data_IF_570900502075
#
_entry.id   IF_570900502075
#
_cell.length_a   1.000
_cell.length_b   1.000
_cell.length_c   1.000
_cell.angle_alpha   90.00
_cell.angle_beta   90.00
_cell.angle_gamma   90.00
#
_symmetry.space_group_name_H-M   'P 1'
#
loop_
_entity.id
_entity.type
_entity.pdbx_description
1 polymer ?
#
# COMPACT_ATOMS: atom_id res chain seq x y z
N UNK A 1 7.57 -17.07 -10.70
CA UNK A 1 6.46 -16.24 -10.87
C UNK A 1 6.87 -15.11 -11.46
N UNK A 2 6.44 -14.49 -12.67
CA UNK A 2 7.03 -13.49 -13.36
C UNK A 2 5.77 -12.39 -13.73
N UNK A 3 6.18 -11.41 -12.63
CA UNK A 3 4.97 -10.21 -13.01
C UNK A 3 4.75 -9.78 -14.56
N UNK A 4 3.74 -9.68 -15.05
CA UNK A 4 3.06 -9.18 -16.18
C UNK A 4 2.22 -7.77 -16.12
N UNK A 5 1.69 -7.75 -15.50
CA UNK A 5 0.75 -6.51 -15.34
C UNK A 5 0.81 -6.05 -13.97
N UNK A 6 1.00 -4.41 -13.94
CA UNK A 6 0.97 -3.56 -12.74
C UNK A 6 0.33 -2.52 -12.81
N UNK A 7 -0.79 -2.73 -12.12
CA UNK A 7 -2.20 -1.31 -12.39
C UNK A 7 -2.22 -0.83 -10.95
N UNK A 8 -2.85 0.89 -10.90
CA UNK A 8 -2.21 1.55 -10.28
C UNK A 8 -3.81 2.25 -10.32
N UNK A 9 -4.50 2.47 -9.06
CA UNK A 9 -5.95 3.01 -9.10
C UNK A 9 -5.67 4.14 -7.88
N UNK A 10 -6.70 5.00 -7.68
CA UNK A 10 -6.50 5.69 -6.63
C UNK A 10 -8.54 5.91 -6.44
N UNK A 11 -8.52 5.29 -5.34
CA UNK A 11 -9.98 4.93 -4.36
C UNK A 11 -10.23 6.03 -3.70
N UNK A 12 -11.52 6.38 -3.58
CA UNK A 12 -11.88 7.76 -3.30
C UNK A 12 -12.95 7.25 -1.91
N UNK A 13 -12.65 6.89 -0.58
CA UNK A 13 -13.82 6.59 -0.37
C UNK A 13 -14.27 7.27 0.62
N UNK A 14 -15.82 7.90 0.54
CA UNK A 14 -16.46 8.65 1.31
C UNK A 14 -16.30 8.04 2.50
N UNK A 15 -16.26 9.59 3.74
CA UNK A 15 -16.71 8.92 5.03
C UNK A 15 -18.19 9.15 5.45
N UNK A 16 -19.09 8.47 6.21
CA UNK A 16 -20.17 8.52 6.64
C UNK A 16 -20.56 9.40 7.32
N UNK A 17 -19.45 9.90 7.93
CA UNK A 17 -19.63 11.58 8.51
C UNK A 17 -18.30 12.36 8.80
N UNK A 18 -18.42 13.32 7.98
CA UNK A 18 -16.74 14.18 8.04
C UNK A 18 -16.20 14.47 9.16
N UNK A 19 -14.96 13.95 8.75
CA UNK A 19 -13.74 14.05 10.21
C UNK A 19 -13.50 15.33 10.49
N UNK A 20 -13.09 16.15 11.64
CA UNK A 20 -12.77 17.28 11.66
C UNK A 20 -10.84 17.20 11.65
N UNK A 21 -10.09 17.53 11.15
CA UNK A 21 -9.18 17.53 10.72
C UNK A 21 -8.23 18.35 11.92
N UNK A 22 -7.88 17.87 12.98
CA UNK A 22 -7.11 18.22 13.73
C UNK A 22 -5.62 18.95 13.13
N UNK A 23 -5.84 20.46 12.38
CA UNK A 23 -4.38 21.14 12.41
C UNK A 23 -3.35 20.82 13.64
N UNK A 24 -2.41 20.33 13.25
CA UNK A 24 -1.47 20.54 14.63
C UNK A 24 -0.83 21.98 14.19
N UNK A 25 -0.74 23.12 13.49
CA UNK A 25 -1.02 24.52 13.07
C UNK A 25 -1.45 25.46 13.45
N UNK A 26 -2.47 24.88 14.27
CA UNK A 26 -3.24 26.13 14.51
C UNK A 26 -4.74 26.55 14.06
N UNK A 27 -4.65 26.66 12.70
CA UNK A 27 -5.48 26.71 11.85
C UNK A 27 -6.38 25.31 11.65
N UNK A 28 -7.96 25.17 12.43
CA UNK A 28 -8.79 24.72 11.92
C UNK A 28 -9.11 24.14 10.43
N UNK A 29 -8.51 23.18 10.14
CA UNK A 29 -8.84 22.70 8.73
C UNK A 29 -9.77 22.08 8.35
N UNK A 30 -9.92 22.32 6.98
CA UNK A 30 -11.52 21.57 6.66
C UNK A 30 -12.44 20.19 7.27
N UNK A 31 -13.42 19.70 7.14
CA UNK A 31 -13.86 18.47 7.66
C UNK A 31 -13.36 17.89 5.97
N UNK A 32 -12.35 16.98 6.59
CA UNK A 32 -12.34 15.53 6.03
C UNK A 32 -13.51 14.82 5.34
N UNK A 33 -14.11 14.73 4.22
CA UNK A 33 -15.55 13.90 3.98
C UNK A 33 -14.73 12.48 2.94
N UNK A 34 -13.91 12.21 3.06
CA UNK A 34 -13.55 10.70 2.43
C UNK A 34 -12.18 10.53 2.73
N UNK A 35 -11.44 9.30 2.36
CA UNK A 35 -10.18 8.88 2.33
C UNK A 35 -9.96 8.45 1.00
N UNK A 36 -8.34 9.08 0.66
CA UNK A 36 -7.91 8.51 -0.50
C UNK A 36 -7.33 7.40 -0.43
N UNK A 37 -7.16 6.40 -1.14
CA UNK A 37 -6.42 5.16 -1.32
C UNK A 37 -5.59 4.51 -2.26
N UNK A 38 -4.40 5.26 -2.79
CA UNK A 38 -3.84 4.34 -3.40
C UNK A 38 -3.61 2.79 -3.56
N UNK A 39 -4.01 2.61 -4.89
CA UNK A 39 -4.09 1.05 -4.70
C UNK A 39 -2.90 0.08 -5.99
N UNK A 40 -2.09 -0.38 -5.56
CA UNK A 40 -1.62 -0.80 -6.74
C UNK A 40 -1.91 -2.86 -6.49
N UNK A 41 -2.37 -3.34 -7.82
CA UNK A 41 -2.69 -4.29 -8.09
C UNK A 41 -1.61 -5.02 -9.36
N UNK A 42 -0.91 -6.48 -8.65
CA UNK A 42 0.39 -6.64 -9.63
C UNK A 42 -0.19 -8.17 -9.60
N UNK A 43 -0.10 -8.56 -11.09
CA UNK A 43 -0.75 -10.03 -11.45
C UNK A 43 0.48 -10.15 -12.20
N UNK A 44 0.57 -12.16 -11.69
CA UNK A 44 1.84 -12.66 -12.23
C UNK A 44 1.22 -13.56 -13.75
N UNK A 45 2.21 -14.19 -14.20
CA UNK A 45 1.91 -14.89 -15.36
C UNK A 45 0.82 -16.23 -15.03
N UNK A 46 0.70 -16.45 -14.23
CA UNK A 46 -0.41 -17.41 -14.01
C UNK A 46 -1.38 -17.01 -13.64
N UNK A 47 -1.80 -16.18 -13.65
CA UNK A 47 -2.99 -15.20 -13.18
C UNK A 47 -3.24 -14.77 -11.99
N UNK A 48 -2.21 -15.09 -10.73
CA UNK A 48 -2.28 -14.85 -9.91
C UNK A 48 -2.36 -13.63 -9.76
N UNK A 49 -3.37 -12.64 -8.71
CA UNK A 49 -3.23 -11.38 -8.38
C UNK A 49 -3.19 -11.16 -6.88
N UNK A 50 -1.79 -10.09 -6.48
CA UNK A 50 -1.75 -9.80 -5.92
C UNK A 50 -2.37 -7.90 -5.17
N UNK A 51 -2.86 -8.09 -4.21
CA UNK A 51 -3.78 -6.04 -3.78
C UNK A 51 -3.04 -6.02 -3.04
N UNK A 52 -2.08 -4.26 -2.98
CA UNK A 52 -1.80 -3.56 -1.88
C UNK A 52 -2.06 -2.37 -1.78
N UNK A 53 -2.18 -1.10 -0.43
CA UNK A 53 -2.59 -0.20 -0.29
C UNK A 53 -1.83 0.75 -0.03
N UNK A 54 -1.87 2.17 0.14
CA UNK A 54 -1.70 3.15 1.07
C UNK A 54 -2.71 3.77 1.01
N UNK A 55 -3.28 4.77 2.12
CA UNK A 55 -3.99 5.58 2.83
C UNK A 55 -3.76 6.71 2.74
N UNK A 56 -4.33 8.19 3.09
CA UNK A 56 -3.96 9.27 3.12
C UNK A 56 -5.68 9.79 3.32
N UNK A 57 -5.46 10.56 4.44
CA UNK A 57 -6.44 11.27 4.66
C UNK A 57 -5.91 12.81 4.70
N UNK A 58 -5.16 13.53 4.87
CA UNK A 58 -5.28 14.84 4.64
C UNK A 58 -4.40 15.04 3.29
N UNK A 59 -3.94 14.34 2.30
CA UNK A 59 -3.29 14.39 0.91
C UNK A 59 -2.22 13.72 1.00
N UNK A 60 -1.65 14.38 -0.55
CA UNK A 60 -0.34 13.02 -0.65
C UNK A 60 -0.66 11.69 -1.67
N UNK A 61 -2.03 11.58 -1.82
CA UNK A 61 -2.76 10.02 -2.45
C UNK A 61 -2.25 10.15 -3.79
N UNK A 62 -2.23 11.19 -4.36
CA UNK A 62 -1.82 11.33 -5.94
C UNK A 62 -0.49 11.70 -6.44
N UNK A 63 0.24 12.25 -5.13
CA UNK A 63 1.40 11.59 -5.79
C UNK A 63 1.68 10.39 -5.06
N UNK A 64 1.55 9.49 -4.00
CA UNK A 64 1.72 8.30 -3.78
C UNK A 64 1.31 7.19 -5.04
N UNK A 65 0.27 7.53 -5.84
CA UNK A 65 -0.19 6.66 -7.07
C UNK A 65 1.26 7.25 -8.00
N UNK A 66 1.57 8.17 -8.23
CA UNK A 66 2.48 8.34 -9.27
C UNK A 66 3.63 8.01 -8.82
N UNK A 67 4.25 7.83 -7.81
CA UNK A 67 5.04 7.00 -7.58
C UNK A 67 5.12 5.38 -7.51
N UNK A 68 3.96 4.98 -7.35
CA UNK A 68 3.59 3.43 -7.73
C UNK A 68 3.63 3.03 -9.13
N UNK A 69 2.87 4.43 -10.32
CA UNK A 69 2.81 3.83 -11.08
C UNK A 69 4.25 4.33 -12.16
N UNK A 70 4.51 5.13 -12.07
CA UNK A 70 5.67 5.97 -12.65
C UNK A 70 7.04 5.36 -12.45
N UNK A 71 7.15 5.27 -11.22
CA UNK A 71 8.77 5.42 -10.65
C UNK A 71 8.97 3.59 -10.42
N UNK A 72 7.63 2.63 -9.76
CA UNK A 72 7.84 1.37 -9.36
C UNK A 72 7.34 0.31 -10.24
N UNK A 73 6.15 0.70 -11.03
CA UNK A 73 5.86 -0.32 -11.67
C UNK A 73 6.83 -0.56 -12.65
N UNK A 74 8.17 0.09 -13.61
CA UNK A 74 8.77 -0.44 -14.75
C UNK A 74 9.62 -1.25 -14.07
N UNK A 75 10.06 -1.07 -12.49
CA UNK A 75 11.07 -1.89 -12.08
C UNK A 75 10.63 -3.47 -11.49
N UNK A 76 9.23 -3.31 -11.60
CA UNK A 76 8.51 -4.45 -10.80
C UNK A 76 8.37 -5.49 -12.40
N UNK A 77 7.81 -5.01 -13.45
CA UNK A 77 7.58 -5.23 -14.62
C UNK A 77 9.10 -6.57 -14.80
N UNK A 78 8.17 -7.98 -15.67
CA UNK A 78 9.20 -8.96 -15.81
C UNK A 78 10.22 -9.88 -14.23
N UNK A 79 9.85 -8.99 -12.93
CA UNK A 79 10.45 -9.71 -12.10
C UNK A 79 10.13 -10.83 -11.50
N UNK A 80 10.64 -11.50 -10.45
CA UNK A 80 9.67 -12.71 -9.80
C UNK A 80 9.43 -12.29 -8.39
N UNK A 81 7.97 -12.42 -8.50
CA UNK A 81 6.94 -11.85 -7.15
C UNK A 81 7.14 -12.85 -6.09
N UNK A 82 8.32 -13.61 -6.24
CA UNK A 82 8.43 -14.44 -5.17
C UNK A 82 9.67 -14.09 -4.70
N UNK A 83 10.71 -13.32 -5.45
CA UNK A 83 11.87 -12.40 -4.85
C UNK A 83 11.52 -11.48 -3.65
N UNK A 84 11.11 -11.36 -2.63
CA UNK A 84 10.00 -10.18 -2.52
C UNK A 84 11.32 -9.70 -1.56
N UNK A 85 11.93 -10.12 -0.67
CA UNK A 85 13.48 -9.22 -0.16
C UNK A 85 14.28 -8.47 -1.18
N UNK A 86 14.36 -8.81 -2.09
CA UNK A 86 15.42 -8.70 -3.63
C UNK A 86 14.63 -7.47 -3.89
N UNK A 87 13.19 -7.22 -4.13
CA UNK A 87 12.40 -6.43 -4.51
C UNK A 87 11.92 -5.63 -3.99
N UNK A 88 12.19 -5.35 -2.60
CA UNK A 88 12.13 -4.64 -1.61
C UNK A 88 13.20 -3.50 -1.51
N UNK A 89 14.40 -4.46 -1.73
CA UNK A 89 15.64 -3.60 -1.49
C UNK A 89 15.74 -3.09 -2.84
N UNK A 90 15.03 -3.32 -4.11
CA UNK A 90 15.69 -2.39 -5.28
C UNK A 90 14.72 -0.88 -5.30
N UNK A 91 13.70 -1.32 -4.96
CA UNK A 91 12.72 -0.40 -4.76
C UNK A 91 13.44 0.94 -3.66
N UNK A 92 13.30 0.60 -2.96
CA UNK A 92 14.02 1.50 -1.46
C UNK A 92 15.52 1.76 -1.91
N UNK A 93 16.08 1.20 -3.17
CA UNK A 93 17.70 2.02 -3.58
C UNK A 93 17.19 2.75 -4.66
N UNK A 94 16.00 2.93 -5.75
CA UNK A 94 15.78 3.72 -6.33
C UNK A 94 15.68 4.71 -6.07
N UNK A 95 14.63 5.20 -4.87
CA UNK A 95 14.11 6.02 -4.88
C UNK A 95 15.16 6.86 -3.34
N UNK A 96 16.28 6.35 -3.32
CA UNK A 96 17.12 6.98 -2.05
C UNK A 96 17.47 8.53 -2.37
N UNK A 97 17.26 9.34 -3.63
CA UNK A 97 17.37 10.82 -4.01
C UNK A 97 16.09 11.04 -3.71
N UNK A 98 14.95 11.15 -3.51
CA UNK A 98 13.61 11.29 -3.19
C UNK A 98 13.77 11.34 -1.82
N UNK A 99 13.81 10.61 -0.85
CA UNK A 99 13.96 10.52 0.64
C UNK A 99 13.46 8.94 0.76
N UNK A 100 13.55 8.62 1.67
CA UNK A 100 12.80 7.54 2.24
C UNK A 100 11.94 7.41 3.76
N UNK A 101 11.16 8.37 3.22
CA UNK A 101 10.17 8.65 4.33
C UNK A 101 9.04 9.13 3.76
N UNK A 102 7.94 9.07 4.49
CA UNK A 102 6.31 9.94 3.63
C UNK A 102 5.90 9.41 2.49
N UNK A 103 5.78 9.75 1.54
CA UNK A 103 4.99 9.04 0.08
C UNK A 103 5.65 8.27 -0.55
N UNK A 104 6.80 8.31 -0.08
CA UNK A 104 7.72 7.32 -1.24
C UNK A 104 7.51 5.77 -0.24
N UNK A 105 7.74 6.07 1.03
CA UNK A 105 7.79 4.21 1.91
C UNK A 105 6.13 3.97 2.25
N UNK A 106 5.17 4.71 1.98
CA UNK A 106 3.60 4.40 1.51
C UNK A 106 3.71 3.68 0.51
N UNK A 107 4.05 4.17 -0.47
CA UNK A 107 4.34 3.56 -1.93
C UNK A 107 4.95 2.23 -1.88
N UNK A 108 5.66 1.73 -1.22
CA UNK A 108 6.62 0.56 -1.32
C UNK A 108 5.85 0.19 -0.02
N UNK A 109 5.04 0.32 1.20
CA UNK A 109 4.69 -0.49 1.61
C UNK A 109 3.50 -1.11 1.04
N UNK A 110 2.47 -0.27 0.06
CA UNK A 110 1.35 -1.11 -0.85
C UNK A 110 2.02 -2.29 -1.78
N UNK A 111 3.15 -1.93 -2.42
CA UNK A 111 4.25 -3.38 -3.26
C UNK A 111 3.86 -4.01 -2.46
N UNK A 112 4.61 -4.07 -0.96
CA UNK A 112 5.11 -4.90 -0.28
C UNK A 112 3.96 -5.77 0.53
N UNK A 113 2.39 -4.97 0.36
CA UNK A 113 1.73 -5.78 1.25
C UNK A 113 0.96 -6.85 -0.46
N UNK A 114 1.49 -6.15 -1.64
CA UNK A 114 0.61 -7.06 -3.06
C UNK A 114 1.99 -8.10 -2.95
N UNK A 115 2.97 -8.38 -2.68
CA UNK A 115 3.85 -8.98 -2.81
C UNK A 115 3.27 -10.12 -2.07
N UNK A 116 3.04 -9.56 -0.48
CA UNK A 116 2.80 -10.66 0.50
C UNK A 116 1.68 -11.44 -0.02
N UNK A 117 0.59 -10.86 -0.32
CA UNK A 117 -1.05 -11.47 -1.33
C UNK A 117 -0.83 -12.13 -2.33
N UNK A 118 0.00 -12.40 -2.62
CA UNK A 118 0.52 -13.28 -3.76
C UNK A 118 1.15 -14.24 -3.28
N UNK A 119 2.06 -14.03 -2.40
CA UNK A 119 2.45 -15.44 -1.66
C UNK A 119 1.67 -16.18 -0.95
N UNK A 120 1.05 -15.19 -0.33
CA UNK A 120 -0.42 -16.18 0.49
C UNK A 120 -1.44 -17.04 -0.66
N UNK A 121 -1.83 -16.42 -1.26
CA UNK A 121 -2.63 -17.03 -2.30
C UNK A 121 -1.79 -18.04 -3.25
N UNK A 122 -0.60 -18.05 -3.50
CA UNK A 122 -0.11 -19.18 -4.46
C UNK A 122 0.55 -20.23 -2.85
N UNK A 123 0.47 -19.88 -1.66
CA UNK A 123 0.63 -20.67 -0.81
C UNK A 123 -0.08 -21.37 -0.02
N UNK A 124 -1.43 -20.82 -0.22
CA UNK A 124 -2.97 -21.37 0.30
C UNK A 124 -2.75 -20.91 1.60
N UNK A 125 -2.45 -20.00 2.17
CA UNK A 125 -1.84 -19.80 3.04
C UNK A 125 -2.47 -18.24 3.48
N UNK A 126 -2.94 -17.87 4.71
CA UNK A 126 -3.34 -16.37 5.17
C UNK A 126 -1.70 -16.06 5.73
N UNK A 127 -1.72 -14.50 5.27
CA UNK A 127 -0.16 -14.32 5.14
C UNK A 127 0.32 -14.24 6.44
N UNK A 128 -0.94 -14.46 8.03
CA UNK A 128 0.05 -14.30 9.33
C UNK A 128 0.64 -15.41 9.72
N UNK A 129 -0.03 -16.72 8.96
CA UNK A 129 0.55 -18.05 8.87
C UNK A 129 1.83 -18.16 8.41
N UNK A 130 2.00 -17.22 7.02
CA UNK A 130 3.38 -17.29 6.49
C UNK A 130 4.43 -16.70 7.74
N UNK A 131 4.35 -15.86 7.99
CA UNK A 131 4.64 -15.06 8.96
C UNK A 131 5.13 -15.31 10.65
N UNK A 132 4.33 -16.62 10.63
CA UNK A 132 4.92 -17.32 11.75
C UNK A 132 3.98 -17.78 12.81
N UNK A 133 2.48 -16.68 12.52
CA UNK A 133 1.04 -17.31 13.69
C UNK A 133 1.82 -17.25 14.65
N UNK A 134 1.70 -16.20 15.51
CA UNK A 134 2.32 -16.17 16.95
C UNK A 134 1.16 -16.29 17.77
N UNK A 135 -0.35 -15.72 17.45
CA UNK A 135 -0.93 -15.68 17.90
C UNK A 135 -2.48 -16.15 17.44
N UNK A 136 -3.65 -16.61 18.29
CA UNK A 136 -5.25 -17.16 17.61
C UNK A 136 -5.89 -16.07 17.50
N UNK A 137 -5.62 -14.78 18.35
CA UNK A 137 -6.28 -13.44 18.45
C UNK A 137 -5.42 -12.50 18.59
N UNK A 138 -5.64 -11.02 18.31
CA UNK A 138 -5.69 -9.94 18.85
C UNK A 138 -6.11 -8.98 19.62
N UNK A 139 -6.04 -8.14 20.41
CA UNK A 139 -6.58 -7.81 20.82
C UNK A 139 -7.14 -6.63 20.06
N UNK A 140 -8.40 -5.52 20.12
CA UNK A 140 -8.45 -4.57 19.00
C UNK A 140 -9.21 -3.37 19.90
N UNK A 141 -9.28 -2.16 19.59
CA UNK A 141 -10.15 -0.88 19.96
C UNK A 141 -10.74 -0.50 18.51
N UNK A 142 -11.94 0.03 18.96
CA UNK A 142 -12.50 0.63 17.87
C UNK A 142 -12.01 1.97 17.93
N UNK A 143 -11.58 2.68 16.72
CA UNK A 143 -11.30 3.95 16.17
C UNK A 143 -12.25 4.41 14.86
N UNK A 144 -13.64 4.57 15.61
CA UNK A 144 -14.20 5.33 14.49
C UNK A 144 -14.50 6.58 14.11
N UNK A 145 -12.92 7.49 14.25
CA UNK A 145 -12.71 8.62 13.83
C UNK A 145 -13.63 9.96 14.47
N UNK A 146 -14.52 9.74 15.22
CA UNK A 146 -15.42 10.75 15.59
C UNK A 146 -15.40 11.17 17.20
N UNK A 147 -14.97 11.94 17.62
CA UNK A 147 -14.73 12.74 18.51
C UNK A 147 -15.58 14.16 18.15
#
# INVERSE_FOLDING_TARGET
MRITEIRTELLRMPLPRPMQSGSSSGKKGGPVGHINMPVVFITTEDGTRGIGYAWSLLGGATATRCVLQDDFAPLLLDEDALDHERLWRKLYKRLQSVGRHGLVTQAQAAVDLALWDIKGKIAGLPVYKLLGGCRESAPVYGSDGGW
#
